data_IF_376510364336
#
_entry.id   IF_376510364336
#
_cell.length_a   1.000
_cell.length_b   1.000
_cell.length_c   1.000
_cell.angle_alpha   90.00
_cell.angle_beta   90.00
_cell.angle_gamma   90.00
#
_symmetry.space_group_name_H-M   'P 1'
#
loop_
_entity.id
_entity.type
_entity.pdbx_description
1 polymer ?
#
# COMPACT_ATOMS: atom_id res chain seq x y z
N UNK A 1 -1.83 -1.26 13.76
CA UNK A 1 -2.65 -2.46 13.13
C UNK A 1 -4.45 -2.34 13.77
N UNK A 2 -5.03 -1.96 13.08
CA UNK A 2 -6.14 -2.68 12.97
C UNK A 2 -7.02 -3.49 13.69
N UNK A 3 -7.42 -3.36 14.85
CA UNK A 3 -7.98 -4.73 15.76
C UNK A 3 -9.53 -4.53 15.22
N UNK A 4 -10.70 -4.06 15.24
CA UNK A 4 -11.72 -3.33 14.88
C UNK A 4 -12.09 -2.75 13.92
N UNK A 5 -12.77 -3.06 13.10
CA UNK A 5 -13.30 -2.20 11.93
C UNK A 5 -13.91 -0.78 12.54
N UNK A 6 -14.75 -1.20 13.12
CA UNK A 6 -15.40 0.31 13.67
C UNK A 6 -14.15 1.62 14.16
N UNK A 7 -12.71 1.19 14.42
CA UNK A 7 -11.79 2.38 14.60
C UNK A 7 -11.73 2.58 13.19
N UNK A 8 -11.44 2.36 12.14
CA UNK A 8 -11.49 3.27 11.29
C UNK A 8 -12.77 4.49 10.70
N UNK A 9 -13.88 4.36 11.70
CA UNK A 9 -15.29 5.27 11.12
C UNK A 9 -14.62 6.48 11.21
N UNK A 10 -13.96 7.11 12.16
CA UNK A 10 -13.53 8.50 11.68
C UNK A 10 -12.68 8.54 10.41
N UNK A 11 -12.23 7.91 10.14
CA UNK A 11 -10.97 7.70 8.86
C UNK A 11 -12.53 8.01 7.69
N UNK A 12 -13.28 7.36 7.95
CA UNK A 12 -14.15 7.24 6.15
C UNK A 12 -15.50 7.98 6.43
N UNK A 13 -16.23 8.02 7.83
CA UNK A 13 -16.99 9.43 7.64
C UNK A 13 -16.83 10.64 6.82
N UNK A 14 -17.83 10.92 6.55
CA UNK A 14 -18.17 12.33 5.72
C UNK A 14 -17.13 12.53 3.98
N UNK A 15 -16.77 11.54 3.51
CA UNK A 15 -16.37 11.41 2.58
C UNK A 15 -17.33 10.87 1.78
N UNK A 16 -17.37 11.30 0.42
CA UNK A 16 -18.57 10.76 -0.76
C UNK A 16 -17.65 9.36 -1.48
N UNK A 17 -16.40 9.17 -1.42
CA UNK A 17 -16.03 7.91 -1.58
C UNK A 17 -14.45 7.81 -0.78
N UNK A 18 -14.34 6.40 -0.77
CA UNK A 18 -13.30 6.06 -0.17
C UNK A 18 -12.40 5.25 -0.91
N UNK A 19 -10.96 5.22 -1.20
CA UNK A 19 -10.33 4.22 -1.74
C UNK A 19 -9.21 3.56 -0.67
N UNK A 20 -9.69 2.43 -0.82
CA UNK A 20 -8.52 1.39 0.06
C UNK A 20 -7.42 0.88 -0.82
N UNK A 21 -6.71 1.62 -0.89
CA UNK A 21 -5.14 1.56 -1.73
C UNK A 21 -4.35 0.22 -1.30
N UNK A 22 -5.10 -0.82 -1.61
CA UNK A 22 -4.21 -2.40 -1.83
C UNK A 22 -4.46 -2.78 -0.06
N UNK A 23 -3.81 -4.13 0.18
CA UNK A 23 -3.62 -4.83 0.85
C UNK A 23 -4.76 -4.61 2.35
N UNK A 24 -6.05 -4.37 1.65
CA UNK A 24 -7.23 -4.61 2.60
C UNK A 24 -7.64 -5.54 2.78
N UNK A 25 -6.94 -7.01 2.27
CA UNK A 25 -7.38 -8.03 2.46
C UNK A 25 -6.55 -8.70 2.28
N UNK A 26 -6.46 -10.41 3.27
CA UNK A 26 -5.51 -10.76 2.99
C UNK A 26 -5.69 -12.59 2.56
N UNK A 27 -5.51 -12.53 1.49
CA UNK A 27 -6.27 -14.25 0.48
C UNK A 27 -5.04 -14.57 0.70
N UNK A 28 -3.84 -14.63 0.18
CA UNK A 28 -2.55 -15.38 0.46
C UNK A 28 -2.33 -16.29 1.32
N UNK A 29 -2.47 -15.94 2.91
CA UNK A 29 -2.63 -16.78 3.72
C UNK A 29 -3.48 -17.48 4.52
N UNK A 30 -3.26 -18.49 4.43
CA UNK A 30 -4.46 -19.60 4.71
C UNK A 30 -5.28 -19.22 6.08
N UNK A 31 -4.61 -18.91 7.26
CA UNK A 31 -5.01 -19.07 8.48
C UNK A 31 -5.29 -17.71 8.99
N UNK A 32 -5.43 -16.57 8.19
CA UNK A 32 -6.26 -15.69 8.13
C UNK A 32 -7.40 -15.55 7.33
N UNK A 33 -7.78 -16.13 6.46
CA UNK A 33 -8.72 -16.09 5.69
C UNK A 33 -10.61 -15.83 6.34
N UNK A 34 -10.68 -16.52 6.99
CA UNK A 34 -11.84 -16.65 8.13
C UNK A 34 -11.90 -14.71 8.38
N UNK A 35 -11.05 -14.66 9.28
CA UNK A 35 -11.15 -13.44 9.74
C UNK A 35 -10.59 -12.22 9.11
N UNK A 36 -10.04 -12.27 8.12
CA UNK A 36 -10.05 -11.17 6.95
C UNK A 36 -11.20 -11.31 6.46
N UNK A 37 -12.24 -11.93 6.20
CA UNK A 37 -13.44 -12.53 5.67
C UNK A 37 -14.69 -11.23 6.61
N UNK A 38 -14.15 -11.85 7.03
CA UNK A 38 -14.96 -11.29 8.42
C UNK A 38 -15.32 -9.65 8.88
N UNK A 39 -14.08 -9.32 9.02
CA UNK A 39 -13.41 -7.97 8.80
C UNK A 39 -13.68 -7.29 7.61
N UNK A 40 -13.42 -7.56 6.24
CA UNK A 40 -14.27 -6.93 5.25
C UNK A 40 -15.54 -6.83 5.23
N UNK A 41 -16.55 -8.11 5.62
CA UNK A 41 -17.79 -7.48 5.74
C UNK A 41 -17.93 -6.25 6.82
N UNK A 42 -17.66 -6.05 7.64
CA UNK A 42 -17.75 -5.17 8.85
C UNK A 42 -17.30 -3.84 8.10
N UNK A 43 -16.55 -3.83 6.97
CA UNK A 43 -16.17 -2.64 6.58
C UNK A 43 -16.36 -2.55 5.39
N UNK A 44 -17.46 -3.64 4.81
CA UNK A 44 -18.41 -3.11 4.13
C UNK A 44 -19.47 -2.42 4.57
N UNK A 45 -20.17 -2.87 5.88
CA UNK A 45 -21.11 -2.25 6.77
C UNK A 45 -21.00 -1.15 6.89
N UNK A 46 -19.97 -0.65 7.43
CA UNK A 46 -19.21 0.76 8.32
C UNK A 46 -19.80 1.64 6.88
N UNK A 47 -18.73 1.29 5.75
CA UNK A 47 -19.10 2.36 4.51
C UNK A 47 -20.16 2.39 4.02
N UNK A 48 -21.65 1.44 3.99
CA UNK A 48 -22.65 1.59 4.16
C UNK A 48 -23.69 2.62 4.35
N UNK A 49 -23.20 2.07 6.10
CA UNK A 49 -23.75 3.06 7.24
C UNK A 49 -23.57 4.19 7.45
N UNK A 50 -22.04 5.12 6.47
CA UNK A 50 -21.74 5.97 6.47
C UNK A 50 -22.14 6.80 5.50
N UNK A 51 -22.78 5.92 4.70
CA UNK A 51 -23.00 6.57 3.01
C UNK A 51 -21.87 6.73 2.41
N UNK A 52 -20.72 5.80 2.59
CA UNK A 52 -19.49 6.13 1.58
C UNK A 52 -19.37 5.22 1.05
N UNK A 53 -19.17 5.26 -0.63
CA UNK A 53 -18.75 4.20 -1.84
C UNK A 53 -17.05 3.92 -1.73
N UNK A 54 -17.37 3.03 -1.07
CA UNK A 54 -15.68 1.92 -1.24
C UNK A 54 -15.10 1.60 -2.30
N UNK A 55 -14.07 2.27 -3.05
CA UNK A 55 -13.34 1.58 -3.98
C UNK A 55 -11.76 0.61 -3.53
N UNK A 56 -11.70 -0.62 -4.12
CA UNK A 56 -10.66 -1.28 -3.77
C UNK A 56 -9.53 -1.21 -4.67
N UNK A 57 -8.58 -1.57 -4.45
CA UNK A 57 -7.47 -1.53 -5.84
C UNK A 57 -6.53 -2.85 -5.09
N UNK A 58 -6.26 -3.34 -5.89
CA UNK A 58 -5.28 -4.34 -5.55
C UNK A 58 -3.66 -4.32 -4.83
N UNK A 59 -3.29 -4.98 -3.68
CA UNK A 59 -2.44 -5.16 -3.01
C UNK A 59 -1.34 -6.32 -3.44
N UNK A 60 -0.70 -6.80 -2.64
CA UNK A 60 0.43 -7.72 -2.57
C UNK A 60 0.03 -9.01 -1.74
N UNK A 61 -1.12 -8.53 -0.94
CA UNK A 61 -1.34 -9.31 0.02
C UNK A 61 -3.16 -10.05 -0.39
N UNK A 62 -3.63 -9.06 -1.52
CA UNK A 62 -4.98 -9.58 -1.89
C UNK A 62 -4.75 -9.10 -3.43
N UNK A 63 -4.16 -9.47 -4.32
CA UNK A 63 -3.52 -9.72 -6.02
C UNK A 63 -4.32 -9.64 -7.39
N UNK A 64 -5.71 -9.97 -6.64
CA UNK A 64 -6.88 -10.85 -7.51
C UNK A 64 -7.88 -10.67 -7.23
N UNK A 65 -8.29 -9.91 -5.86
CA UNK A 65 -9.42 -9.56 -5.33
C UNK A 65 -10.29 -8.64 -5.58
N UNK A 66 -10.17 -7.69 -6.07
CA UNK A 66 -10.32 -6.21 -6.65
C UNK A 66 -10.78 -6.18 -8.23
N UNK A 67 -10.41 -6.71 -8.92
CA UNK A 67 -10.37 -6.56 -10.50
C UNK A 67 -9.95 -5.42 -10.88
N UNK A 68 -9.23 -4.43 -9.60
CA UNK A 68 -8.26 -3.02 -10.30
C UNK A 68 -7.23 -2.69 -9.18
N UNK A 69 -5.75 -2.45 -10.34
CA UNK A 69 -4.97 -2.18 -9.95
C UNK A 69 -4.29 -0.83 -9.47
N UNK A 70 -5.10 0.04 -9.91
CA UNK A 70 -5.22 1.41 -9.66
C UNK A 70 -6.46 2.01 -9.68
N UNK A 71 -6.05 3.90 -9.63
CA UNK A 71 -7.33 4.01 -9.76
C UNK A 71 -6.84 5.87 -10.23
N UNK A 72 -7.34 6.12 -11.32
CA UNK A 72 -7.39 7.69 -11.89
C UNK A 72 -8.33 8.51 -10.75
N UNK A 73 -8.17 9.18 -9.78
CA UNK A 73 -8.71 10.05 -9.44
C UNK A 73 -8.92 11.87 -9.62
N UNK A 74 -9.60 12.69 -9.37
CA UNK A 74 -9.51 13.81 -9.00
C UNK A 74 -9.65 14.42 -11.15
N UNK A 75 -10.48 13.85 -11.64
CA UNK A 75 -10.41 13.59 -12.98
C UNK A 75 -9.05 13.35 -13.97
N UNK A 76 -8.22 12.73 -13.61
CA UNK A 76 -6.59 11.94 -13.60
C UNK A 76 -5.68 13.24 -12.97
N UNK A 77 -6.17 13.64 -12.35
CA UNK A 77 -5.20 15.07 -11.50
C UNK A 77 -4.21 14.22 -10.47
N UNK A 78 -4.90 12.88 -10.17
CA UNK A 78 -4.48 12.18 -8.91
C UNK A 78 -4.44 10.42 -9.36
N UNK A 79 -3.13 9.82 -9.72
CA UNK A 79 -2.98 8.53 -9.60
C UNK A 79 -3.28 7.92 -8.36
N UNK A 80 -3.99 6.42 -8.34
CA UNK A 80 -3.63 5.92 -6.95
C UNK A 80 -3.51 4.37 -7.10
N UNK A 81 -2.37 3.70 -6.50
CA UNK A 81 -2.18 2.56 -6.94
C UNK A 81 -1.23 2.24 -5.48
N UNK A 82 -1.42 0.74 -4.88
CA UNK A 82 -0.67 0.03 -3.87
C UNK A 82 1.13 0.30 -3.89
N UNK A 83 1.20 0.02 -5.11
CA UNK A 83 2.80 0.78 -4.94
C UNK A 83 3.76 -0.69 -5.18
N UNK A 84 3.29 -1.47 -4.88
CA UNK A 84 3.84 -2.97 -5.29
C UNK A 84 4.38 -3.01 -6.50
N UNK A 85 3.58 -2.42 -7.82
CA UNK A 85 4.08 -2.22 -8.90
C UNK A 85 5.27 -1.56 -9.39
N UNK A 86 6.12 -0.97 -8.27
CA UNK A 86 7.25 0.03 -8.37
C UNK A 86 8.33 -1.19 -8.88
N UNK A 87 8.31 -1.86 -7.72
CA UNK A 87 9.26 -2.84 -7.73
C UNK A 87 9.45 -4.45 -8.22
N UNK A 88 10.33 -4.63 -9.03
CA UNK A 88 10.08 -5.42 -9.98
C UNK A 88 10.38 -6.77 -9.41
N UNK A 89 10.65 -6.94 -7.76
CA UNK A 89 11.02 -7.92 -6.87
C UNK A 89 9.69 -7.77 -5.80
N UNK A 90 8.95 -7.04 -6.25
CA UNK A 90 7.74 -6.73 -5.21
C UNK A 90 7.88 -6.37 -3.81
N UNK A 91 8.66 -7.21 -3.12
CA UNK A 91 9.34 -7.07 -1.46
C UNK A 91 10.82 -7.78 -2.03
N UNK A 92 11.59 -6.75 -2.45
CA UNK A 92 13.47 -7.05 -2.62
C UNK A 92 13.90 -7.65 -1.00
N UNK A 93 13.24 -6.97 -0.03
CA UNK A 93 13.80 -7.16 1.24
C UNK A 93 13.45 -8.41 2.18
N UNK A 94 12.50 -9.37 1.35
CA UNK A 94 11.53 -10.09 2.08
C UNK A 94 12.68 -11.19 1.88
N UNK A 95 12.78 -12.24 3.58
CA UNK A 95 13.51 -13.14 3.29
C UNK A 95 13.19 -14.65 2.46
N UNK A 96 11.38 -14.70 2.18
CA UNK A 96 10.95 -15.63 1.94
C UNK A 96 10.89 -15.11 -0.06
N UNK A 97 11.62 -14.21 -0.28
CA UNK A 97 12.50 -14.64 -1.69
C UNK A 97 13.81 -15.43 -2.31
N UNK A 98 14.61 -15.39 -1.32
CA UNK A 98 15.73 -16.38 -1.40
C UNK A 98 14.54 -17.66 -1.94
N UNK A 99 13.99 -18.78 -1.96
CA UNK A 99 13.37 -19.54 -1.67
C UNK A 99 12.75 -19.86 -3.56
N UNK A 100 12.56 -18.57 -3.57
CA UNK A 100 11.38 -18.40 -5.02
C UNK A 100 12.42 -17.65 -6.35
N UNK A 101 13.80 -17.23 -6.02
CA UNK A 101 13.73 -15.51 -6.38
C UNK A 101 14.36 -16.10 -8.09
N UNK A 102 14.92 -17.65 -8.41
CA UNK A 102 15.17 -18.21 -9.67
C UNK A 102 13.97 -18.36 -10.77
N UNK A 103 13.14 -18.67 -10.10
CA UNK A 103 11.76 -18.54 -10.52
C UNK A 103 11.04 -17.40 -10.60
N UNK A 104 11.01 -16.79 -10.10
CA UNK A 104 10.83 -15.18 -10.27
C UNK A 104 11.88 -13.84 -11.47
N UNK A 105 12.99 -14.43 -11.05
CA UNK A 105 13.85 -14.16 -12.29
C UNK A 105 13.91 -14.25 -13.98
N UNK A 106 13.44 -15.88 -13.50
CA UNK A 106 13.33 -16.63 -15.01
C UNK A 106 11.67 -16.29 -15.43
N UNK A 107 10.85 -15.78 -14.57
CA UNK A 107 9.63 -14.54 -15.03
C UNK A 107 9.61 -13.34 -15.39
N UNK A 108 10.47 -12.94 -14.75
CA UNK A 108 10.98 -11.36 -15.26
C UNK A 108 11.73 -11.24 -16.80
N UNK A 109 12.71 -12.14 -16.56
CA UNK A 109 13.29 -12.55 -18.26
C UNK A 109 12.43 -12.68 -19.35
N UNK A 110 11.36 -13.61 -19.09
CA UNK A 110 10.28 -14.29 -19.94
C UNK A 110 9.82 -13.34 -20.56
N UNK A 111 8.99 -11.98 -19.30
CA UNK A 111 8.44 -10.81 -19.93
C UNK A 111 9.25 -9.70 -21.02
N UNK A 112 10.30 -9.87 -21.10
CA UNK A 112 11.21 -8.93 -21.76
C UNK A 112 11.61 -7.84 -20.71
N UNK A 113 11.94 -6.71 -21.31
CA UNK A 113 12.86 -5.30 -20.65
C UNK A 113 11.63 -4.91 -19.86
N UNK A 114 11.18 -5.05 -18.56
CA UNK A 114 10.32 -4.12 -17.38
C UNK A 114 10.24 -2.97 -17.79
N UNK A 115 11.13 -2.16 -18.17
CA UNK A 115 10.82 -0.82 -18.36
C UNK A 115 9.87 -0.61 -19.40
N UNK A 116 9.82 -1.48 -20.69
CA UNK A 116 9.30 -1.57 -21.75
C UNK A 116 7.98 -2.49 -22.21
N UNK A 117 7.16 -2.76 -20.49
CA UNK A 117 5.95 -3.37 -20.22
C UNK A 117 5.10 -2.17 -20.50
N UNK A 118 3.94 -2.29 -21.37
CA UNK A 118 3.03 -1.60 -21.12
C UNK A 118 2.14 -1.92 -19.42
N UNK A 119 1.71 -0.81 -19.14
CA UNK A 119 1.14 -1.00 -17.93
C UNK A 119 0.22 -1.83 -17.49
N UNK A 120 -0.32 -2.72 -18.34
CA UNK A 120 -1.28 -3.80 -17.99
C UNK A 120 -0.15 -5.10 -17.80
N UNK A 121 0.43 -5.27 -18.67
CA UNK A 121 1.33 -6.36 -18.57
C UNK A 121 2.28 -6.21 -17.25
N UNK A 122 2.78 -4.72 -17.08
CA UNK A 122 3.49 -4.61 -15.67
C UNK A 122 2.81 -4.91 -14.49
N UNK A 123 1.29 -4.72 -14.44
CA UNK A 123 0.39 -5.12 -13.40
C UNK A 123 0.27 -6.43 -13.30
N UNK A 124 -0.05 -7.43 -14.46
CA UNK A 124 -0.02 -8.72 -14.75
C UNK A 124 0.97 -9.69 -14.16
N UNK A 125 2.56 -8.94 -14.32
CA UNK A 125 3.82 -9.57 -14.06
C UNK A 125 4.04 -9.42 -12.51
N UNK A 126 3.82 -8.39 -11.93
CA UNK A 126 3.69 -8.28 -10.71
C UNK A 126 3.08 -8.86 -9.45
N UNK A 127 1.51 -8.90 -10.20
CA UNK A 127 0.54 -10.10 -9.55
C UNK A 127 1.24 -11.27 -9.56
N UNK A 128 1.53 -11.91 -10.55
CA UNK A 128 2.27 -13.66 -10.96
C UNK A 128 3.12 -13.53 -9.64
N UNK A 129 3.93 -12.39 -9.69
CA UNK A 129 5.40 -12.04 -8.73
C UNK A 129 4.59 -12.19 -7.67
N UNK A 130 3.91 -11.67 -7.05
CA UNK A 130 2.91 -11.62 -5.58
C UNK A 130 2.38 -13.27 -5.68
N UNK A 131 1.82 -13.96 -6.69
CA UNK A 131 0.98 -15.64 -6.14
C UNK A 131 2.56 -16.35 -6.21
N UNK A 132 3.43 -16.24 -6.53
CA UNK A 132 4.60 -16.86 -6.92
C UNK A 132 5.70 -16.60 -5.52
N UNK A 133 5.13 -15.53 -4.63
CA UNK A 133 6.11 -15.39 -3.28
C UNK A 133 5.50 -16.14 -2.13
N UNK A 134 5.99 -16.96 -1.55
CA UNK A 134 5.35 -17.37 0.06
C UNK A 134 5.05 -16.47 0.80
N UNK A 135 3.79 -16.73 1.09
CA UNK A 135 2.27 -15.34 2.03
C UNK A 135 3.09 -15.30 3.22
N UNK A 136 3.10 -14.12 4.03
CA UNK A 136 3.64 -13.76 5.06
C UNK A 136 2.54 -14.06 6.07
N UNK A 137 3.07 -14.66 6.85
CA UNK A 137 2.05 -15.01 7.96
C UNK A 137 2.52 -14.61 9.38
N UNK A 138 2.94 -13.57 9.34
CA UNK A 138 3.45 -12.63 10.55
C UNK A 138 2.28 -12.56 11.59
N UNK A 139 2.31 -12.81 12.44
CA UNK A 139 1.47 -12.44 13.41
C UNK A 139 1.49 -11.03 14.12
N UNK A 140 1.10 -10.10 14.08
CA UNK A 140 1.16 -8.82 14.71
C UNK A 140 0.37 -8.19 15.47
N UNK A 141 0.23 -7.64 16.33
CA UNK A 141 -0.39 -7.20 17.45
C UNK A 141 -0.76 -7.14 18.56
N UNK A 142 0.32 -7.72 19.38
CA UNK A 142 0.72 -8.11 20.84
C UNK A 142 1.15 -6.96 21.29
N UNK A 143 0.69 -6.64 22.50
CA UNK A 143 0.95 -5.15 23.23
C UNK A 143 2.06 -5.35 24.28
N UNK A 144 2.44 -6.50 24.49
CA UNK A 144 4.34 -6.60 25.55
C UNK A 144 5.34 -6.06 25.05
N UNK A 145 5.93 -5.75 25.71
CA UNK A 145 7.12 -5.11 25.12
C UNK A 145 7.96 -6.01 24.59
N UNK A 146 8.18 -7.72 25.15
CA UNK A 146 8.83 -8.45 25.17
C UNK A 146 8.29 -8.94 23.51
N UNK A 147 6.93 -9.17 23.21
CA UNK A 147 6.59 -9.76 22.12
C UNK A 147 6.59 -8.31 20.74
N UNK A 148 6.72 -7.16 20.94
CA UNK A 148 7.45 -6.24 19.98
C UNK A 148 9.11 -6.23 19.66
N UNK A 149 9.62 -6.42 21.45
CA UNK A 149 10.76 -7.02 20.76
C UNK A 149 11.60 -8.14 19.62
N UNK A 150 10.46 -9.20 20.01
CA UNK A 150 10.68 -10.19 19.14
C UNK A 150 10.29 -9.97 18.15
N UNK A 151 9.06 -9.35 17.48
CA UNK A 151 8.64 -8.99 16.34
C UNK A 151 9.47 -7.67 15.54
N UNK A 152 10.46 -7.02 16.46
CA UNK A 152 11.40 -6.09 15.65
C UNK A 152 12.76 -7.17 15.33
N UNK A 153 13.24 -8.27 16.11
CA UNK A 153 13.85 -8.98 15.83
C UNK A 153 13.93 -10.14 14.37
N UNK A 154 12.67 -10.26 14.65
CA UNK A 154 12.51 -11.30 13.43
C UNK A 154 12.11 -10.33 11.91
N UNK A 155 12.35 -8.53 11.74
CA UNK A 155 11.77 -8.10 11.54
C UNK A 155 12.83 -7.07 10.52
N UNK A 156 14.01 -7.49 11.62
CA UNK A 156 15.50 -6.85 11.06
C UNK A 156 16.85 -8.10 10.96
N UNK A 157 15.77 -9.60 10.57
CA UNK A 157 16.37 -10.65 10.21
C UNK A 157 15.88 -11.01 8.65
N UNK A 158 16.68 -11.02 7.52
CA UNK A 158 18.17 -11.31 7.92
C UNK A 158 19.06 -10.39 7.81
N UNK A 159 20.30 -9.86 8.45
CA UNK A 159 20.42 -8.38 8.67
C UNK A 159 20.87 -7.47 7.66
N UNK A 160 20.57 -8.52 6.38
CA UNK A 160 20.81 -7.50 5.06
C UNK A 160 19.25 -6.86 4.70
N UNK A 161 18.21 -6.99 4.92
CA UNK A 161 16.48 -6.53 5.57
C UNK A 161 16.91 -5.23 5.32
N UNK A 162 17.26 -4.80 6.53
CA UNK A 162 17.30 -3.46 6.92
C UNK A 162 18.13 -2.24 5.68
N UNK A 163 19.18 -2.85 5.08
CA UNK A 163 19.70 -2.41 4.43
C UNK A 163 19.04 -2.47 2.90
N UNK A 164 18.17 -3.77 2.55
CA UNK A 164 17.89 -3.51 1.32
C UNK A 164 15.84 -2.47 1.50
N UNK A 165 15.42 -2.51 2.96
CA UNK A 165 14.79 -1.68 3.08
C UNK A 165 14.97 -0.01 2.95
N UNK A 166 15.91 0.17 3.55
CA UNK A 166 16.60 1.98 3.22
C UNK A 166 16.77 1.55 1.97
N UNK A 167 17.58 0.95 0.63
CA UNK A 167 18.01 0.85 -0.48
C UNK A 167 16.50 1.38 -1.50
N UNK A 168 15.68 0.32 -0.84
CA UNK A 168 13.93 1.15 -1.92
C UNK A 168 13.98 2.22 -1.34
N UNK A 169 13.55 2.63 -0.11
CA UNK A 169 13.08 3.98 0.51
C UNK A 169 13.64 5.16 -0.27
N UNK A 170 15.09 4.74 -0.33
CA UNK A 170 15.71 5.90 -1.00
C UNK A 170 15.91 5.69 -2.53
N UNK A 171 15.20 4.89 -3.05
CA UNK A 171 14.82 4.69 -4.52
C UNK A 171 13.42 5.00 -5.36
N UNK A 172 12.49 5.27 -4.20
CA UNK A 172 11.33 5.20 -4.57
C UNK A 172 10.83 6.52 -4.70
N UNK A 173 10.80 7.69 -4.31
CA UNK A 173 10.64 8.69 -5.54
C UNK A 173 11.26 8.83 -6.45
N UNK A 174 12.29 8.17 -6.92
CA UNK A 174 12.44 7.95 -8.47
C UNK A 174 11.68 7.44 -9.44
N UNK A 175 11.59 6.18 -8.86
CA UNK A 175 10.22 4.90 -9.19
C UNK A 175 9.20 5.62 -9.49
N UNK A 176 8.63 6.15 -8.65
CA UNK A 176 7.34 6.31 -8.86
C UNK A 176 7.14 7.47 -9.67
N UNK A 177 7.89 8.61 -9.72
CA UNK A 177 8.06 9.37 -10.81
C UNK A 177 8.20 9.16 -12.24
N UNK A 178 9.26 7.99 -12.22
CA UNK A 178 9.33 7.73 -13.72
C UNK A 178 8.10 6.87 -14.03
N UNK A 179 7.42 5.74 -13.25
CA UNK A 179 6.54 5.31 -13.03
C UNK A 179 5.64 5.88 -13.73
N UNK A 180 4.93 6.95 -13.09
CA UNK A 180 3.67 7.93 -13.21
C UNK A 180 4.35 8.77 -14.60
N UNK A 181 5.55 9.30 -14.85
CA UNK A 181 5.42 9.89 -15.98
C UNK A 181 5.65 9.61 -17.46
N UNK A 182 5.41 7.80 -16.79
CA UNK A 182 5.48 7.24 -18.49
C UNK A 182 3.94 6.51 -18.67
N UNK A 183 3.25 6.13 -17.46
CA UNK A 183 1.81 5.99 -17.61
C UNK A 183 0.69 6.38 -17.18
N UNK A 184 0.61 7.68 -16.56
CA UNK A 184 -0.02 8.66 -16.38
C UNK A 184 0.68 10.02 -16.48
N UNK A 185 1.44 10.24 -17.56
CA UNK A 185 1.94 11.88 -17.57
C UNK A 185 0.90 13.29 -17.20
N UNK A 186 0.01 12.70 -17.31
CA UNK A 186 -1.37 14.06 -16.22
C UNK A 186 -1.37 14.39 -15.40
N UNK A 187 -1.05 12.72 -14.70
CA UNK A 187 -0.98 13.07 -12.87
C UNK A 187 -0.74 13.91 -12.20
N UNK A 188 -0.95 14.82 -11.78
CA UNK A 188 -0.19 15.59 -10.72
C UNK A 188 0.71 15.41 -9.57
N UNK A 189 -0.40 14.04 -8.94
CA UNK A 189 -0.05 13.86 -7.64
C UNK A 189 0.02 12.12 -8.34
N UNK A 190 0.68 11.25 -7.92
CA UNK A 190 0.75 9.82 -7.32
C UNK A 190 0.90 9.55 -5.97
N UNK A 191 -0.50 9.14 -5.36
CA UNK A 191 -0.53 7.98 -3.79
C UNK A 191 -0.50 7.05 -3.98
N UNK A 192 0.35 6.18 -3.20
CA UNK A 192 1.16 5.05 -2.93
C UNK A 192 1.11 4.25 -1.57
N UNK A 193 1.13 2.96 -1.50
CA UNK A 193 1.58 2.36 0.26
C UNK A 193 2.56 1.81 -0.09
N UNK A 194 2.25 -0.25 -0.04
CA UNK A 194 3.63 -1.03 0.23
C UNK A 194 4.71 -1.15 1.04
N UNK A 195 5.41 0.20 1.08
CA UNK A 195 6.73 -0.06 1.78
C UNK A 195 6.50 0.56 3.15
N UNK A 196 5.37 0.40 3.92
CA UNK A 196 5.14 1.33 4.97
C UNK A 196 5.55 2.56 5.98
N UNK A 197 6.10 3.54 4.98
CA UNK A 197 6.72 4.34 5.41
C UNK A 197 6.11 5.63 4.34
N UNK A 198 5.00 6.36 5.68
CA UNK A 198 4.80 7.35 4.94
C UNK A 198 5.74 8.41 4.57
N UNK A 199 5.68 9.10 3.44
CA UNK A 199 6.08 10.60 2.87
C UNK A 199 5.79 11.10 2.01
N UNK A 200 6.55 11.88 1.82
CA UNK A 200 6.12 13.41 0.74
C UNK A 200 7.34 13.55 0.20
N UNK A 201 6.71 13.72 -1.28
CA UNK A 201 8.15 13.70 -1.80
C UNK A 201 7.90 15.10 -3.26
N UNK A 202 8.79 15.70 -3.77
CA UNK A 202 7.96 16.17 -4.92
C UNK A 202 9.66 15.89 -6.13
N UNK A 203 8.73 15.40 -7.24
CA UNK A 203 10.04 15.08 -8.63
C UNK A 203 9.01 15.26 -9.53
N UNK A 204 9.96 15.50 -10.56
CA UNK A 204 9.23 15.42 -11.90
C UNK A 204 8.08 16.38 -11.97
N UNK A 205 8.13 17.02 -11.47
CA UNK A 205 6.39 18.13 -11.27
C UNK A 205 5.79 17.57 -11.27
N UNK A 206 5.44 16.43 -9.92
CA UNK A 206 4.27 15.67 -9.68
C UNK A 206 4.76 15.38 -7.78
N UNK A 207 3.45 15.56 -7.32
CA UNK A 207 3.92 15.28 -5.64
C UNK A 207 3.34 13.66 -5.91
N UNK A 208 4.73 12.88 -4.91
CA UNK A 208 4.92 11.73 -4.80
C UNK A 208 4.52 11.22 -3.28
N UNK A 209 3.18 10.69 -2.63
CA UNK A 209 2.77 10.56 -1.45
C UNK A 209 2.30 8.89 -1.14
N UNK A 210 3.50 8.45 -0.16
CA UNK A 210 3.51 7.17 0.62
C UNK A 210 2.58 7.32 1.71
N UNK A 211 1.27 6.45 1.67
CA UNK A 211 0.43 6.65 2.85
C UNK A 211 0.87 5.88 4.18
N UNK A 212 1.95 4.80 3.79
CA UNK A 212 2.54 3.98 5.02
C UNK A 212 1.53 2.60 5.39
N UNK A 213 1.70 2.42 5.73
CA UNK A 213 0.34 1.13 6.35
C UNK A 213 0.02 1.31 7.91
N UNK A 214 -0.91 -0.05 7.80
CA UNK A 214 -1.17 -0.22 9.51
C UNK A 214 -0.55 -1.29 10.28
N UNK A 215 0.54 -1.17 10.19
CA UNK A 215 1.54 -2.26 10.60
C UNK A 215 2.17 -1.45 12.32
N UNK A 216 2.65 -2.48 12.79
CA UNK A 216 3.50 -2.13 13.58
C UNK A 216 4.97 -1.25 13.53
N UNK A 217 5.22 -0.21 14.20
CA UNK A 217 5.85 0.81 13.83
C UNK A 217 6.07 1.91 12.67
N UNK A 218 4.63 1.62 12.33
CA UNK A 218 4.42 2.32 11.15
C UNK A 218 3.73 3.54 11.82
N UNK A 219 3.88 4.98 10.89
CA UNK A 219 2.65 6.36 11.46
C UNK A 219 1.94 6.29 9.89
N UNK A 220 1.26 5.49 9.75
CA UNK A 220 0.13 5.85 8.17
C UNK A 220 -0.60 7.29 7.82
N UNK A 221 -0.89 7.56 6.84
CA UNK A 221 -1.42 9.07 6.27
C UNK A 221 -2.83 8.36 5.81
N UNK A 222 -3.19 9.48 5.98
CA UNK A 222 -4.90 9.68 4.71
C UNK A 222 -4.66 10.63 4.05
N UNK A 223 -4.70 10.50 3.06
CA UNK A 223 -5.30 11.39 1.88
C UNK A 223 -6.68 11.75 1.12
N UNK A 224 -7.06 12.88 1.47
CA UNK A 224 -8.04 13.46 0.87
C UNK A 224 -8.11 14.41 -0.42
N UNK A 225 -8.63 14.17 -0.90
CA UNK A 225 -9.58 15.46 -1.95
C UNK A 225 -10.34 16.22 -2.23
N UNK A 226 -10.25 17.46 -2.16
CA UNK A 226 -11.77 18.37 -1.36
C UNK A 226 -11.84 18.95 -2.25
N UNK A 227 -12.11 18.75 -3.76
CA UNK A 227 -12.25 19.47 -4.67
C UNK A 227 -11.41 20.57 -5.16
N UNK A 228 -10.64 21.13 -4.45
CA UNK A 228 -9.17 22.62 -4.53
C UNK A 228 -8.17 21.80 -4.82
N UNK A 229 -7.92 21.11 -3.34
CA UNK A 229 -6.65 20.30 -3.14
C UNK A 229 -6.42 18.87 -2.51
N UNK A 230 -5.68 18.50 -2.98
CA UNK A 230 -4.71 17.43 -1.99
C UNK A 230 -4.68 17.63 -0.69
N UNK A 231 -5.51 17.43 0.41
CA UNK A 231 -4.75 16.87 2.48
C UNK A 231 -4.10 16.31 2.74
N UNK A 232 -2.85 16.00 3.23
CA UNK A 232 -2.59 14.72 3.63
C UNK A 232 -2.35 14.97 5.40
N UNK A 233 -3.07 14.53 5.95
CA UNK A 233 -2.77 14.02 7.44
C UNK A 233 -2.77 12.91 8.19
N UNK A 234 -1.77 12.92 9.08
CA UNK A 234 -0.90 11.72 9.62
C UNK A 234 -2.25 11.11 10.76
N UNK A 235 -2.28 9.73 10.56
CA UNK A 235 -3.21 8.55 11.19
C UNK A 235 -2.48 8.63 12.49
N UNK A 236 -3.08 8.73 13.73
CA UNK A 236 -3.15 8.47 15.31
C UNK A 236 -3.73 8.22 15.61
N UNK A 237 -3.52 6.66 16.97
CA UNK A 237 -4.37 6.27 17.75
C UNK A 237 -4.76 6.93 18.66
N UNK A 238 -6.04 7.26 19.06
CA UNK A 238 -6.52 8.45 20.47
C UNK A 238 -7.26 7.34 21.04
N UNK A 239 -7.45 7.00 21.85
CA UNK A 239 -8.82 6.70 23.16
C UNK A 239 -9.46 5.13 22.45
N UNK A 240 -8.10 4.79 21.65
CA UNK A 240 -9.00 3.60 21.17
C UNK A 240 -9.05 3.32 19.52
N UNK A 241 -9.60 4.56 19.28
CA UNK A 241 -10.21 5.00 17.53
C UNK A 241 -8.86 5.24 16.70
N UNK A 242 -8.72 5.26 15.31
CA UNK A 242 -8.23 6.05 14.75
C UNK A 242 -8.97 8.02 14.48
N UNK A 243 -8.10 8.27 14.74
CA UNK A 243 -8.09 9.97 14.11
C UNK A 243 -7.14 10.81 13.55
N UNK A 244 -7.25 11.83 13.07
CA UNK A 244 -5.68 12.51 12.29
C UNK A 244 -5.60 13.69 13.16
N UNK A 245 -3.92 13.60 12.65
CA UNK A 245 -3.34 15.12 13.28
C UNK A 245 -2.59 15.59 12.21
N UNK A 246 -2.10 16.73 12.52
CA UNK A 246 -1.29 17.45 11.54
C UNK A 246 -2.08 17.71 10.00
N UNK A 247 -2.05 18.80 9.29
CA UNK A 247 -2.98 18.87 8.15
C UNK A 247 -1.64 19.79 7.11
N UNK A 248 -1.46 18.82 5.98
CA UNK A 248 -0.41 19.84 4.79
C UNK A 248 -1.52 19.61 3.51
N UNK A 249 -2.21 20.95 3.47
CA UNK A 249 -2.28 21.11 1.89
C UNK A 249 -1.71 21.34 0.46
N UNK A 250 -2.05 20.60 -0.30
CA UNK A 250 -1.24 20.53 -1.76
C UNK A 250 -1.85 20.95 -2.73
N UNK A 251 -1.72 22.33 -3.15
CA UNK A 251 -2.24 22.47 -4.74
C UNK A 251 -2.00 21.62 -6.16
N UNK A 252 -3.16 21.20 -6.70
CA UNK A 252 -2.90 20.27 -7.91
C UNK A 252 -3.21 21.14 -9.43
N UNK A 253 -2.60 22.58 -9.31
CA UNK A 253 -2.30 23.23 -10.68
C UNK A 253 -2.37 22.64 -12.09
#
# INVERSE_FOLDING_TARGET
MIRKVEDLRPLIGGGGTVVFNGDTFEERAPCYREKSAAMLEELMALCREEGVRPVMVNGNHDPERWGRDAVDAAGGRMYVTHGHVLLRLVSPWSSKLRGCRGEIEAMLAAAGEWERLSLGERYALTRAVCLRMPPSETRQGSQGVAAKVGLLMREVWPPTRPWEVMKVWAGLPRLASEFTGRYRPGAKAVVFGHTHRAALWRRGGRWLVNTGGFVTFSRPWRVTWDGEGMVIERIRVKGGAFGVEGKRVVALG
#
